data_IF_947468664120
#
_entry.id   IF_947468664120
#
_cell.length_a   1.000
_cell.length_b   1.000
_cell.length_c   1.000
_cell.angle_alpha   90.00
_cell.angle_beta   90.00
_cell.angle_gamma   90.00
#
_symmetry.space_group_name_H-M   'P 1'
#
loop_
_entity.id
_entity.type
_entity.pdbx_description
1 polymer ?
#
# COMPACT_ATOMS: atom_id res chain seq x y z
N UNK A 1 -27.38 16.89 -1.77
CA UNK A 1 -28.45 16.55 -2.95
C UNK A 1 -27.96 17.64 -4.13
N UNK A 2 -28.10 19.00 -4.37
CA UNK A 2 -27.34 19.69 -5.24
C UNK A 2 -26.13 19.47 -5.58
N UNK A 3 -25.39 19.42 -4.95
CA UNK A 3 -23.59 19.47 -5.80
C UNK A 3 -23.34 17.59 -6.02
N UNK A 4 -24.26 17.09 -5.58
CA UNK A 4 -23.81 15.66 -6.09
C UNK A 4 -24.83 15.47 -7.89
N UNK A 5 -25.59 16.27 -7.75
CA UNK A 5 -26.53 16.54 -9.10
C UNK A 5 -25.29 17.19 -9.78
N UNK A 6 -24.84 18.18 -9.92
CA UNK A 6 -23.80 18.77 -10.66
C UNK A 6 -22.78 18.47 -10.99
N UNK A 7 -22.12 17.42 -9.89
CA UNK A 7 -20.56 16.55 -10.15
C UNK A 7 -21.55 15.55 -11.30
N UNK A 8 -22.63 14.76 -11.53
CA UNK A 8 -23.01 14.03 -12.63
C UNK A 8 -23.25 14.85 -13.56
N UNK A 9 -23.72 15.89 -13.47
CA UNK A 9 -23.83 16.45 -14.63
C UNK A 9 -22.77 16.89 -15.87
N UNK A 10 -21.78 17.64 -14.51
CA UNK A 10 -20.23 17.12 -15.45
C UNK A 10 -19.70 15.86 -15.96
N UNK A 11 -20.54 15.04 -15.49
CA UNK A 11 -19.90 13.83 -16.20
C UNK A 11 -20.55 13.43 -17.42
N UNK A 12 -22.06 13.86 -17.30
CA UNK A 12 -22.45 13.74 -18.76
C UNK A 12 -22.20 14.64 -19.48
N UNK A 13 -21.46 15.86 -19.42
CA UNK A 13 -21.10 16.51 -20.14
C UNK A 13 -19.72 16.06 -21.38
N UNK A 14 -19.08 15.09 -20.64
CA UNK A 14 -17.59 14.60 -20.95
C UNK A 14 -18.47 13.50 -22.19
N UNK A 15 -19.23 12.89 -22.14
CA UNK A 15 -19.98 11.61 -22.67
C UNK A 15 -19.59 11.62 -24.37
N UNK A 16 -20.11 13.09 -24.83
CA UNK A 16 -19.63 13.19 -26.89
C UNK A 16 -18.41 12.82 -26.70
N UNK A 17 -17.35 13.26 -26.24
CA UNK A 17 -16.04 13.20 -26.46
C UNK A 17 -15.46 11.54 -26.05
N UNK A 18 -16.06 10.82 -25.23
CA UNK A 18 -16.03 9.85 -25.01
C UNK A 18 -16.38 8.74 -25.85
N UNK A 19 -16.98 8.53 -26.89
CA UNK A 19 -17.33 8.14 -28.13
C UNK A 19 -16.40 7.95 -29.57
N UNK A 20 -14.64 8.56 -29.54
CA UNK A 20 -14.49 8.41 -30.72
C UNK A 20 -12.92 8.02 -30.64
N UNK A 21 -12.35 7.18 -29.25
CA UNK A 21 -11.24 6.77 -29.22
C UNK A 21 -11.12 5.16 -30.56
N UNK A 22 -10.49 5.50 -31.75
CA UNK A 22 -10.20 4.69 -32.71
C UNK A 22 -9.05 4.20 -32.04
N UNK A 23 -9.15 2.11 -31.85
CA UNK A 23 -7.65 1.68 -31.50
C UNK A 23 -6.71 2.13 -32.17
N UNK A 24 -6.54 2.93 -33.68
CA UNK A 24 -5.37 3.08 -34.06
C UNK A 24 -4.74 4.46 -33.68
N UNK A 25 -4.85 4.95 -32.66
CA UNK A 25 -4.85 5.79 -32.38
C UNK A 25 -2.94 5.93 -31.28
N UNK A 26 -2.65 6.63 -31.94
CA UNK A 26 -1.29 6.12 -30.69
C UNK A 26 -1.20 6.91 -29.58
N UNK A 27 -2.40 8.26 -29.39
CA UNK A 27 -1.93 9.02 -28.26
C UNK A 27 -3.38 8.88 -27.95
N UNK A 28 -3.47 8.05 -26.32
CA UNK A 28 -4.68 8.46 -25.61
C UNK A 28 -5.12 8.67 -24.45
N UNK A 29 -6.34 9.45 -24.35
CA UNK A 29 -6.55 9.94 -23.22
C UNK A 29 -7.00 8.97 -22.39
N UNK A 30 -6.49 8.64 -21.34
CA UNK A 30 -7.15 8.07 -20.27
C UNK A 30 -7.50 8.89 -18.71
N UNK A 31 -8.77 8.10 -18.08
CA UNK A 31 -9.21 8.45 -16.68
C UNK A 31 -9.52 7.39 -15.84
N UNK A 32 -8.97 7.13 -15.08
CA UNK A 32 -9.53 6.85 -13.82
C UNK A 32 -10.13 7.62 -12.96
N UNK A 33 -11.57 7.09 -12.38
CA UNK A 33 -12.31 7.73 -11.61
C UNK A 33 -12.74 7.00 -10.16
N UNK A 34 -12.77 6.70 -8.90
CA UNK A 34 -12.55 6.23 -7.90
C UNK A 34 -13.32 6.81 -7.10
N UNK A 35 -14.69 6.35 -6.20
CA UNK A 35 -14.92 6.91 -5.17
C UNK A 35 -15.18 5.44 -3.98
N UNK A 36 -14.80 6.34 -2.88
CA UNK A 36 -14.52 5.34 -1.96
C UNK A 36 -15.58 5.97 -0.71
N UNK A 37 -16.45 5.32 0.09
CA UNK A 37 -17.92 5.52 1.37
C UNK A 37 -16.88 4.85 2.16
N UNK A 38 -16.84 5.73 3.58
CA UNK A 38 -16.21 4.31 4.71
C UNK A 38 -16.77 5.02 5.38
N UNK A 39 -17.30 3.88 6.35
CA UNK A 39 -17.55 4.02 7.90
C UNK A 39 -16.68 3.16 8.91
N UNK A 40 -15.99 4.57 9.93
CA UNK A 40 -15.27 3.87 10.91
C UNK A 40 -16.41 3.86 12.22
N UNK A 41 -16.12 2.68 13.07
CA UNK A 41 -16.57 2.81 14.00
C UNK A 41 -15.27 2.03 15.75
N UNK A 42 -15.70 3.14 16.47
CA UNK A 42 -14.74 2.97 17.55
C UNK A 42 -13.48 3.82 17.44
N UNK A 43 -13.05 4.00 16.23
CA UNK A 43 -11.50 4.12 15.91
C UNK A 43 -11.54 5.08 14.68
N UNK A 44 -10.17 5.71 14.40
CA UNK A 44 -9.80 6.47 13.13
C UNK A 44 -8.35 5.77 13.17
N UNK A 45 -7.25 6.30 11.89
CA UNK A 45 -6.28 6.30 11.48
C UNK A 45 -5.39 6.30 12.50
N UNK A 46 -5.52 7.46 13.21
CA UNK A 46 -4.77 7.72 14.49
C UNK A 46 -5.30 7.29 15.97
N UNK A 47 -6.25 6.79 16.06
CA UNK A 47 -6.72 6.74 17.66
C UNK A 47 -8.33 5.57 17.68
N UNK A 48 -7.45 4.45 18.46
CA UNK A 48 -8.44 3.69 19.14
C UNK A 48 -9.32 4.01 20.34
N UNK A 49 -10.70 4.22 20.25
CA UNK A 49 -11.60 4.17 22.04
C UNK A 49 -11.39 5.57 22.55
N UNK A 50 -10.57 6.15 22.42
CA UNK A 50 -10.18 7.92 22.99
C UNK A 50 -10.61 9.01 22.69
N UNK A 51 -12.13 9.24 23.03
CA UNK A 51 -13.22 10.09 23.05
C UNK A 51 -13.03 11.14 23.94
N UNK A 52 -11.76 11.36 24.77
CA UNK A 52 -11.83 12.33 25.60
C UNK A 52 -11.58 14.00 24.69
N UNK A 53 -11.88 14.56 25.22
CA UNK A 53 -11.68 16.30 24.96
C UNK A 53 -10.55 16.84 24.23
N UNK A 54 -9.30 15.58 24.46
CA UNK A 54 -8.24 15.59 23.70
C UNK A 54 -7.67 15.04 22.54
N UNK A 55 -8.39 14.05 22.30
CA UNK A 55 -8.45 13.00 21.13
C UNK A 55 -8.88 13.49 20.20
N UNK A 56 -7.66 12.45 19.37
CA UNK A 56 -7.26 13.24 17.73
C UNK A 56 -8.28 12.53 17.06
N UNK A 57 -9.17 13.23 16.14
CA UNK A 57 -10.43 13.13 15.55
C UNK A 57 -11.38 12.89 15.76
N UNK A 58 -11.89 11.75 15.25
CA UNK A 58 -13.53 11.17 15.89
C UNK A 58 -13.25 9.68 15.29
N UNK A 59 -13.85 9.15 16.53
CA UNK A 59 -13.58 7.88 16.79
C UNK A 59 -15.08 7.49 15.43
N UNK A 60 -16.13 7.73 15.35
CA UNK A 60 -17.19 7.58 14.38
C UNK A 60 -17.19 8.47 12.68
N UNK A 61 -16.34 8.38 12.01
CA UNK A 61 -16.13 8.71 11.01
C UNK A 61 -17.07 8.33 9.84
N UNK A 62 -17.80 9.27 8.96
CA UNK A 62 -18.25 8.64 7.35
C UNK A 62 -17.61 9.75 6.50
N UNK A 63 -16.69 8.81 5.60
CA UNK A 63 -16.26 9.59 4.78
C UNK A 63 -16.57 9.50 3.37
N UNK A 64 -16.38 10.06 2.66
CA UNK A 64 -16.35 10.03 1.27
C UNK A 64 -15.13 10.67 0.57
N UNK A 65 -13.83 9.19 0.13
CA UNK A 65 -13.19 9.79 -0.96
C UNK A 65 -13.05 9.67 -2.03
N UNK A 66 -12.61 10.74 -2.77
CA UNK A 66 -12.60 10.50 -4.29
C UNK A 66 -10.75 10.87 -4.85
N UNK A 67 -10.69 10.07 -6.04
CA UNK A 67 -9.48 10.05 -6.78
C UNK A 67 -10.02 10.11 -7.93
N UNK A 68 -9.56 11.47 -8.87
CA UNK A 68 -9.44 11.27 -10.23
C UNK A 68 -7.96 11.74 -10.94
N UNK A 69 -8.05 10.38 -11.82
CA UNK A 69 -6.52 10.46 -12.48
C UNK A 69 -7.01 10.67 -13.84
N UNK A 70 -6.85 12.16 -14.68
CA UNK A 70 -7.13 11.95 -16.08
C UNK A 70 -5.20 12.38 -16.56
N UNK A 71 -5.31 11.92 -17.50
CA UNK A 71 -3.82 11.87 -18.64
C UNK A 71 -3.79 11.48 -20.08
N UNK A 72 -2.75 10.94 -20.64
CA UNK A 72 -2.60 11.05 -21.59
C UNK A 72 -1.31 9.84 -21.77
N UNK A 73 -1.31 8.95 -22.43
CA UNK A 73 -0.90 7.93 -22.74
C UNK A 73 -0.36 7.84 -24.46
N UNK A 74 1.07 7.99 -25.05
CA UNK A 74 1.30 7.73 -25.79
C UNK A 74 1.60 6.47 -26.05
N UNK A 75 1.22 5.65 -27.09
CA UNK A 75 1.96 4.11 -27.31
C UNK A 75 2.74 3.93 -28.95
N UNK A 76 3.88 4.27 -29.21
CA UNK A 76 4.42 3.59 -30.46
C UNK A 76 5.11 2.35 -30.20
N UNK A 77 5.65 2.16 -31.21
CA UNK A 77 6.03 0.66 -31.81
C UNK A 77 7.02 0.09 -30.52
N UNK A 78 7.84 1.05 -30.22
CA UNK A 78 9.22 1.03 -29.32
C UNK A 78 9.02 1.98 -27.77
N UNK A 79 8.20 2.82 -28.33
CA UNK A 79 7.97 4.17 -26.94
C UNK A 79 6.66 4.38 -26.36
N UNK A 80 6.88 4.25 -25.35
CA UNK A 80 5.81 4.75 -24.46
C UNK A 80 5.89 6.14 -23.77
N UNK A 81 5.04 6.80 -24.08
CA UNK A 81 5.17 8.04 -22.91
C UNK A 81 3.85 8.58 -22.54
N UNK A 82 3.83 8.78 -21.14
CA UNK A 82 2.85 9.00 -20.31
C UNK A 82 3.16 10.42 -19.27
N UNK A 83 1.98 11.02 -19.05
CA UNK A 83 1.78 11.73 -18.42
C UNK A 83 -0.01 11.92 -17.77
N UNK A 84 0.27 11.92 -16.43
CA UNK A 84 -1.70 11.65 -15.67
C UNK A 84 -1.33 12.85 -14.69
N UNK A 85 -2.66 13.01 -14.52
CA UNK A 85 -2.77 14.36 -13.12
C UNK A 85 -3.52 13.44 -11.79
N UNK A 86 -3.13 13.72 -10.48
CA UNK A 86 -4.06 13.35 -9.98
C UNK A 86 -4.75 13.59 -8.73
N UNK A 87 -6.17 14.09 -8.67
CA UNK A 87 -6.73 14.90 -7.79
C UNK A 87 -7.56 13.80 -6.86
N UNK A 88 -7.03 13.48 -5.55
CA UNK A 88 -7.39 13.01 -4.11
C UNK A 88 -8.15 13.80 -3.16
N UNK A 89 -8.91 13.86 -2.99
CA UNK A 89 -9.92 14.40 -1.89
C UNK A 89 -10.62 13.51 -0.31
N UNK A 90 -10.87 14.14 0.60
CA UNK A 90 -11.30 13.31 1.63
C UNK A 90 -11.96 14.52 1.81
N UNK A 91 -13.49 13.83 1.41
CA UNK A 91 -15.16 14.49 2.57
C UNK A 91 -15.59 13.87 4.10
N UNK A 92 -15.67 14.86 5.25
CA UNK A 92 -16.03 13.97 6.30
C UNK A 92 -15.49 14.03 6.97
N UNK A 93 -13.45 13.52 6.77
CA UNK A 93 -12.89 13.33 7.29
C UNK A 93 -12.57 13.64 8.68
N UNK A 94 -12.28 13.55 9.73
CA UNK A 94 -12.07 14.08 10.73
C UNK A 94 -10.66 14.87 11.10
N UNK A 95 -9.55 13.67 10.34
CA UNK A 95 -8.43 13.84 10.37
C UNK A 95 -7.60 14.71 9.00
N UNK A 96 -8.45 15.59 8.23
CA UNK A 96 -8.36 16.33 7.25
C UNK A 96 -7.23 17.19 7.61
N UNK A 97 -6.19 17.92 6.36
CA UNK A 97 -5.45 18.49 6.40
C UNK A 97 -6.32 20.04 6.81
N UNK A 98 -7.22 20.25 6.69
CA UNK A 98 -8.00 21.99 7.21
C UNK A 98 -8.07 21.21 9.04
N UNK A 99 -8.08 20.60 8.91
CA UNK A 99 -8.66 20.49 10.67
C UNK A 99 -7.18 20.08 11.59
N UNK A 100 -6.72 19.26 10.98
CA UNK A 100 -5.28 18.90 11.66
C UNK A 100 -3.94 19.25 11.02
N UNK A 101 -3.57 20.30 10.37
CA UNK A 101 -2.07 20.30 8.82
C UNK A 101 -1.14 20.00 9.48
N UNK A 102 -1.16 19.93 11.01
CA UNK A 102 0.69 19.04 11.57
C UNK A 102 0.30 17.34 11.75
N UNK A 103 -0.95 16.84 11.61
CA UNK A 103 -1.21 15.40 11.93
C UNK A 103 -0.23 14.51 11.15
N UNK A 104 0.00 14.91 9.59
CA UNK A 104 0.90 14.10 8.97
C UNK A 104 2.52 14.59 8.63
N UNK A 105 2.42 15.52 9.37
CA UNK A 105 3.66 16.41 9.29
C UNK A 105 4.79 15.46 10.08
N UNK A 106 5.93 15.11 8.90
CA UNK A 106 7.12 14.45 9.89
C UNK A 106 8.10 15.52 9.85
N UNK A 107 8.91 15.64 11.04
CA UNK A 107 9.66 16.19 11.57
C UNK A 107 10.57 15.58 12.53
N UNK A 108 11.64 16.28 12.79
CA UNK A 108 12.71 15.89 13.89
C UNK A 108 11.86 16.73 15.20
N UNK A 109 11.93 15.76 16.40
CA UNK A 109 11.55 15.86 17.46
C UNK A 109 12.04 16.76 18.04
N UNK A 110 11.40 17.70 18.67
CA UNK A 110 11.25 19.25 19.41
C UNK A 110 11.43 20.39 18.15
N UNK A 111 11.52 20.32 16.77
CA UNK A 111 11.19 20.78 16.10
C UNK A 111 9.76 21.36 15.14
N UNK A 112 9.71 22.38 14.70
CA UNK A 112 8.88 23.18 13.33
C UNK A 112 8.95 22.68 12.35
N UNK A 113 10.30 22.69 11.75
CA UNK A 113 11.13 23.03 10.18
C UNK A 113 12.30 22.61 10.46
N UNK A 114 12.75 22.31 9.19
CA UNK A 114 12.03 21.19 8.31
C UNK A 114 11.33 20.47 9.06
N UNK A 115 10.09 20.46 8.04
CA UNK A 115 9.71 19.36 7.80
C UNK A 115 8.70 18.77 6.08
N UNK A 116 7.95 17.38 6.18
CA UNK A 116 7.19 17.50 5.25
C UNK A 116 6.08 16.81 5.53
N UNK A 117 4.83 16.56 4.63
CA UNK A 117 3.54 15.74 4.87
C UNK A 117 3.83 14.82 4.03
N UNK A 118 3.20 13.55 4.78
CA UNK A 118 2.57 12.35 3.94
C UNK A 118 1.37 12.35 4.68
N UNK A 119 0.50 12.89 4.05
CA UNK A 119 -1.18 12.39 3.64
C UNK A 119 -1.65 11.49 3.23
N UNK A 120 -2.26 10.24 3.80
CA UNK A 120 -2.51 9.42 3.18
C UNK A 120 -3.80 9.29 2.63
N UNK A 121 -4.97 10.94 2.71
CA UNK A 121 -6.19 10.74 2.09
C UNK A 121 -6.42 11.82 1.05
N UNK A 122 -5.72 13.03 0.92
CA UNK A 122 -5.55 14.34 0.25
C UNK A 122 -3.89 15.02 -0.01
N UNK A 123 -4.52 14.45 -2.19
CA UNK A 123 -3.32 15.20 -2.75
C UNK A 123 -3.91 16.01 -3.96
N UNK A 124 -3.60 17.21 -3.92
CA UNK A 124 -4.36 18.08 -5.20
C UNK A 124 -3.97 18.04 -6.38
N UNK A 125 -4.07 18.46 -7.51
CA UNK A 125 -3.37 18.76 -9.00
C UNK A 125 -2.16 18.11 -8.82
N UNK A 126 -1.45 16.52 -8.39
CA UNK A 126 0.03 16.26 -8.45
C UNK A 126 0.02 15.77 -9.33
N UNK A 127 1.13 15.16 -9.87
CA UNK A 127 1.74 14.36 -11.06
C UNK A 127 1.69 13.00 -10.93
N UNK A 128 0.82 12.31 -10.90
CA UNK A 128 0.57 10.70 -10.94
C UNK A 128 1.93 9.97 -10.93
N UNK A 129 2.07 10.20 -12.95
CA UNK A 129 3.08 9.54 -13.28
C UNK A 129 3.18 10.66 -14.66
N UNK A 130 4.86 10.57 -15.02
CA UNK A 130 5.24 10.98 -15.84
C UNK A 130 6.65 10.58 -16.69
N UNK A 131 6.68 9.92 -17.56
CA UNK A 131 7.62 8.83 -17.90
C UNK A 131 8.12 8.63 -19.70
N UNK A 132 8.95 8.18 -20.11
CA UNK A 132 9.59 7.65 -20.68
C UNK A 132 10.04 6.34 -21.16
N UNK A 133 9.03 5.38 -21.33
CA UNK A 133 9.62 4.10 -21.81
C UNK A 133 9.91 3.64 -23.52
N UNK A 134 11.29 2.53 -23.17
CA UNK A 134 11.59 2.60 -24.61
C UNK A 134 11.98 0.81 -24.43
N UNK A 135 10.85 0.24 -24.88
CA UNK A 135 10.96 -1.00 -25.12
C UNK A 135 12.24 -1.57 -26.49
N UNK A 136 12.89 -2.65 -26.20
CA UNK A 136 13.77 -3.49 -27.19
C UNK A 136 14.77 -2.09 -27.44
N UNK A 137 15.35 -1.54 -26.90
CA UNK A 137 16.55 -0.48 -26.63
C UNK A 137 17.65 -1.39 -27.24
N UNK A 138 17.88 -2.62 -26.48
CA UNK A 138 18.76 -3.87 -27.53
C UNK A 138 17.53 -5.18 -27.06
N UNK A 139 17.90 -5.67 -28.16
CA UNK A 139 17.51 -7.28 -27.99
C UNK A 139 16.51 -7.46 -26.33
N UNK A 140 15.51 -7.60 -25.86
CA UNK A 140 15.13 -8.17 -24.26
C UNK A 140 15.34 -6.76 -23.29
N UNK A 141 15.66 -5.66 -23.70
CA UNK A 141 15.51 -5.08 -22.91
C UNK A 141 14.89 -3.32 -23.11
N UNK A 142 14.57 -3.47 -21.54
CA UNK A 142 13.38 -2.21 -21.40
C UNK A 142 14.43 -0.98 -20.54
N UNK A 143 14.03 -0.19 -21.22
CA UNK A 143 14.76 1.15 -19.87
C UNK A 143 13.19 2.42 -19.56
N UNK A 144 13.03 2.36 -18.78
CA UNK A 144 12.04 3.33 -18.33
C UNK A 144 12.44 4.87 -16.95
N UNK A 145 12.26 6.05 -17.60
CA UNK A 145 12.40 6.73 -16.82
C UNK A 145 11.73 8.20 -16.74
N UNK A 146 12.03 8.06 -15.19
CA UNK A 146 10.78 9.52 -14.83
C UNK A 146 9.73 9.28 -13.73
N UNK A 147 8.58 9.42 -13.57
CA UNK A 147 7.67 9.70 -12.48
C UNK A 147 7.10 7.53 -12.83
N UNK A 148 6.97 7.35 -11.76
CA UNK A 148 6.03 6.24 -12.18
C UNK A 148 5.77 5.13 -11.17
N UNK A 149 4.86 3.94 -10.74
CA UNK A 149 4.87 3.01 -9.83
C UNK A 149 6.06 1.77 -10.25
N UNK A 150 6.97 1.46 -9.19
CA UNK A 150 7.89 0.02 -9.10
C UNK A 150 6.72 -1.07 -8.01
N UNK A 151 6.53 -2.16 -8.41
CA UNK A 151 6.59 -3.22 -7.40
C UNK A 151 6.36 -4.35 -8.39
N UNK A 152 6.93 -5.28 -7.55
CA UNK A 152 7.15 -6.94 -7.68
C UNK A 152 6.50 -7.53 -6.82
N UNK A 153 5.75 -9.09 -7.04
CA UNK A 153 6.22 -10.19 -6.32
C UNK A 153 4.53 -10.30 -5.92
N UNK A 154 4.18 -10.19 -4.66
CA UNK A 154 2.73 -10.05 -4.12
C UNK A 154 2.10 -8.72 -3.42
N UNK A 155 3.21 -8.24 -3.81
CA UNK A 155 3.58 -6.53 -3.41
C UNK A 155 4.11 -6.05 -1.56
N UNK A 156 4.70 -7.03 -1.11
CA UNK A 156 4.64 -7.08 0.18
C UNK A 156 6.16 -6.58 0.68
N UNK A 157 7.10 -6.23 -0.52
CA UNK A 157 8.76 -5.91 -0.75
C UNK A 157 8.76 -4.39 -1.37
N UNK A 158 8.18 -4.63 -2.83
CA UNK A 158 7.96 -3.34 -3.54
C UNK A 158 5.98 -3.18 -3.39
N UNK A 159 5.67 -2.12 -3.76
CA UNK A 159 4.48 -1.93 -3.67
C UNK A 159 3.21 -2.06 -5.09
N UNK A 160 2.71 -1.64 -5.22
CA UNK A 160 2.19 -0.03 -4.65
C UNK A 160 1.27 -0.70 -3.54
N UNK A 161 0.95 0.46 -2.40
CA UNK A 161 0.25 0.66 -1.26
C UNK A 161 -1.12 1.00 -2.39
N UNK A 162 -2.09 0.92 -2.77
CA UNK A 162 -3.20 1.46 -3.55
C UNK A 162 -4.62 1.71 -3.07
N UNK A 163 -4.28 1.22 -2.01
CA UNK A 163 -5.82 1.02 -1.10
C UNK A 163 -5.98 2.90 -1.08
N UNK A 164 -4.80 3.07 -0.08
CA UNK A 164 -4.85 4.64 0.48
C UNK A 164 -5.26 5.59 -0.85
N UNK A 165 -6.21 6.77 -0.29
CA UNK A 165 -6.43 7.52 -1.23
C UNK A 165 -5.40 7.85 -2.57
N UNK A 166 -4.17 8.27 -1.82
CA UNK A 166 -3.30 9.22 -2.38
C UNK A 166 -2.22 8.54 -3.01
N UNK A 167 -2.27 7.02 -2.45
CA UNK A 167 -1.10 5.71 -3.13
C UNK A 167 -0.42 6.14 -2.47
N UNK A 168 0.85 4.69 -2.22
CA UNK A 168 2.26 5.09 -1.93
C UNK A 168 2.97 4.24 -3.10
N UNK A 169 4.59 4.53 -2.36
CA UNK A 169 5.77 4.52 -3.31
C UNK A 169 5.51 5.03 -5.01
N UNK A 170 5.08 6.36 -4.78
CA UNK A 170 5.65 6.99 -6.23
C UNK A 170 7.34 7.07 -6.42
N UNK A 171 7.83 6.40 -7.60
CA UNK A 171 9.13 6.91 -7.91
C UNK A 171 9.73 7.43 -9.23
N UNK A 172 10.46 8.34 -9.02
CA UNK A 172 11.22 9.62 -9.82
C UNK A 172 12.49 8.38 -10.35
N UNK A 173 12.41 7.46 -11.48
CA UNK A 173 13.59 6.29 -11.31
C UNK A 173 14.09 6.43 -12.86
N UNK A 174 15.26 6.06 -12.65
CA UNK A 174 15.82 4.88 -13.94
C UNK A 174 15.56 3.24 -13.56
N UNK A 175 14.99 2.51 -14.35
CA UNK A 175 14.45 1.35 -14.24
C UNK A 175 15.26 0.87 -15.62
N UNK A 176 15.87 -0.12 -15.53
CA UNK A 176 16.03 -1.36 -16.48
C UNK A 176 15.49 -2.56 -16.81
N UNK A 177 15.04 -3.01 -17.44
CA UNK A 177 14.66 -4.54 -17.57
C UNK A 177 15.05 -5.33 -18.05
N UNK A 178 15.46 -6.12 -18.21
CA UNK A 178 16.14 -7.32 -18.91
C UNK A 178 14.89 -8.18 -19.27
N UNK A 179 14.59 -9.25 -19.82
CA UNK A 179 13.26 -10.24 -20.57
C UNK A 179 13.52 -10.91 -21.16
N UNK A 180 13.77 -12.38 -20.81
CA UNK A 180 14.24 -13.92 -21.48
C UNK A 180 12.34 -15.00 -21.35
N UNK A 181 11.63 -14.49 -22.00
CA UNK A 181 10.51 -15.49 -22.11
C UNK A 181 9.33 -15.08 -20.82
N UNK A 182 9.36 -15.85 -19.66
CA UNK A 182 8.57 -15.40 -18.48
C UNK A 182 9.67 -15.15 -17.03
N UNK A 183 11.12 -15.08 -17.72
CA UNK A 183 11.87 -14.88 -16.68
C UNK A 183 12.49 -13.26 -17.23
N UNK A 184 12.59 -12.69 -16.18
CA UNK A 184 13.08 -11.27 -15.89
C UNK A 184 13.72 -11.39 -15.01
N UNK A 185 15.39 -10.14 -15.00
CA UNK A 185 15.53 -9.00 -13.69
C UNK A 185 15.35 -7.39 -14.03
N UNK A 186 14.95 -6.63 -13.39
CA UNK A 186 14.76 -5.33 -13.12
C UNK A 186 15.81 -4.71 -12.22
N UNK A 187 16.43 -3.76 -12.56
CA UNK A 187 17.19 -2.83 -11.78
C UNK A 187 16.82 -1.43 -11.81
N UNK A 188 16.73 -0.73 -10.62
CA UNK A 188 16.37 0.75 -10.21
C UNK A 188 16.98 1.00 -9.56
N UNK A 189 16.77 2.60 -9.56
CA UNK A 189 17.36 3.18 -8.75
C UNK A 189 16.51 4.86 -8.90
N UNK A 190 16.54 5.61 -7.98
CA UNK A 190 15.37 6.99 -8.06
C UNK A 190 15.19 7.51 -6.40
N UNK A 191 14.65 8.35 -6.42
CA UNK A 191 13.82 9.00 -4.93
C UNK A 191 12.43 8.81 -5.26
N UNK A 192 12.26 8.53 -3.89
CA UNK A 192 10.37 8.36 -3.49
C UNK A 192 9.37 9.71 -3.30
N UNK A 193 8.58 10.12 -3.88
CA UNK A 193 7.91 11.32 -3.97
C UNK A 193 7.57 11.62 -2.28
N UNK A 194 7.06 12.69 -1.83
CA UNK A 194 6.42 12.83 -0.58
C UNK A 194 5.06 13.65 -0.88
N UNK A 195 3.38 13.28 -0.01
CA UNK A 195 2.46 13.52 -0.33
C UNK A 195 2.31 15.04 0.13
N UNK A 196 2.43 16.21 -0.22
CA UNK A 196 1.94 17.66 0.57
C UNK A 196 0.65 17.73 -0.06
N UNK A 197 -0.45 17.78 0.25
CA UNK A 197 -1.19 18.23 -0.67
C UNK A 197 -1.43 19.72 -1.30
N UNK A 198 -0.64 20.60 -0.41
CA UNK A 198 -0.76 21.78 -0.77
C UNK A 198 0.61 22.19 -1.63
N UNK A 199 1.52 21.51 -2.20
CA UNK A 199 2.36 21.37 -2.94
C UNK A 199 2.82 20.68 -3.89
N UNK A 200 2.84 20.61 -5.37
CA UNK A 200 2.97 19.65 -6.39
C UNK A 200 4.63 18.73 -5.91
N UNK A 201 4.60 17.87 -6.47
CA UNK A 201 5.80 17.64 -6.21
C UNK A 201 6.44 17.64 -7.57
N UNK A 202 7.91 18.02 -7.93
CA UNK A 202 8.17 17.96 -9.25
C UNK A 202 9.18 16.88 -9.37
N UNK A 203 8.98 15.90 -10.32
CA UNK A 203 10.02 15.16 -10.30
C UNK A 203 11.83 14.71 -10.61
N UNK A 204 12.09 14.00 -9.13
CA UNK A 204 13.77 14.22 -9.22
C UNK A 204 13.72 14.99 -8.27
N UNK A 205 12.67 16.00 -7.72
CA UNK A 205 13.45 16.75 -6.88
C UNK A 205 12.75 16.90 -5.16
N UNK A 206 13.23 17.44 -3.89
CA UNK A 206 12.68 17.27 -2.87
C UNK A 206 12.28 15.39 -2.20
N UNK A 207 12.88 14.69 -2.81
CA UNK A 207 13.29 13.33 -2.98
C UNK A 207 12.71 12.64 -1.28
N UNK A 208 11.63 12.01 -0.71
CA UNK A 208 11.69 11.54 0.78
C UNK A 208 13.12 10.78 0.67
N UNK A 209 13.07 9.67 -0.13
CA UNK A 209 14.35 8.71 -0.36
C UNK A 209 15.06 8.35 -1.38
N UNK A 210 16.42 8.32 -1.40
CA UNK A 210 16.89 7.75 -2.36
C UNK A 210 16.99 6.61 -2.06
N UNK A 211 17.02 5.65 -3.31
CA UNK A 211 16.60 4.33 -3.06
C UNK A 211 16.35 3.41 -4.16
N UNK A 212 16.02 2.33 -4.13
CA UNK A 212 16.55 1.12 -5.41
C UNK A 212 16.37 0.10 -5.41
N UNK A 213 16.73 -1.28 -6.44
CA UNK A 213 16.43 -2.49 -5.69
C UNK A 213 16.87 -2.97 -6.66
N UNK A 214 16.85 -4.67 -7.38
CA UNK A 214 16.90 -5.41 -7.82
C UNK A 214 15.89 -6.07 -7.51
N UNK A 215 15.28 -6.81 -8.57
CA UNK A 215 13.78 -7.81 -8.75
C UNK A 215 14.54 -9.02 -9.37
N UNK A 216 14.02 -10.29 -9.42
CA UNK A 216 14.10 -11.22 -10.86
C UNK A 216 12.90 -12.30 -10.21
N UNK A 217 12.41 -12.56 -11.69
CA UNK A 217 11.49 -13.65 -11.29
C UNK A 217 12.52 -14.76 -11.85
N UNK A 218 12.47 -16.03 -11.44
CA UNK A 218 13.22 -16.97 -11.97
C UNK A 218 11.95 -18.20 -11.82
N UNK A 219 11.65 -19.18 -13.11
CA UNK A 219 11.33 -20.09 -13.25
C UNK A 219 12.07 -21.32 -12.92
N UNK A 220 12.30 -22.31 -11.63
CA UNK A 220 12.92 -22.98 -11.47
C UNK A 220 12.98 -24.45 -11.74
N UNK A 221 11.58 -24.84 -11.94
CA UNK A 221 10.82 -25.57 -11.95
C UNK A 221 9.45 -25.37 -12.79
N UNK A 222 8.76 -26.18 -13.43
CA UNK A 222 7.68 -26.40 -13.98
C UNK A 222 6.67 -26.22 -12.54
N UNK A 223 7.20 -26.49 -11.24
CA UNK A 223 6.21 -26.11 -9.78
C UNK A 223 6.83 -25.13 -8.96
N UNK A 224 7.58 -24.48 -9.05
CA UNK A 224 8.26 -23.56 -8.34
C UNK A 224 9.33 -22.36 -8.95
N UNK A 225 8.30 -21.34 -8.45
CA UNK A 225 9.22 -19.89 -9.11
C UNK A 225 10.00 -19.31 -8.11
N UNK A 226 11.22 -18.73 -8.64
CA UNK A 226 11.76 -18.68 -7.34
C UNK A 226 12.16 -16.82 -7.56
N UNK A 227 11.83 -15.48 -6.83
CA UNK A 227 11.97 -14.33 -6.96
C UNK A 227 13.41 -13.52 -5.71
N UNK A 228 14.26 -13.81 -6.09
CA UNK A 228 15.55 -13.29 -4.93
C UNK A 228 15.22 -11.62 -5.01
N UNK A 229 15.70 -10.86 -4.16
CA UNK A 229 15.70 -9.54 -4.43
C UNK A 229 16.37 -8.70 -3.62
N UNK A 230 16.80 -7.13 -4.02
CA UNK A 230 17.71 -6.35 -2.84
C UNK A 230 17.28 -5.32 -2.81
N UNK A 231 17.24 -4.36 -2.06
CA UNK A 231 16.92 -3.05 -2.11
C UNK A 231 17.52 -2.25 -0.93
N UNK A 232 17.91 -0.90 -1.25
CA UNK A 232 17.90 -0.13 -0.18
C UNK A 232 17.35 1.36 -0.33
N UNK A 233 17.55 1.84 0.61
CA UNK A 233 17.39 2.89 1.13
C UNK A 233 18.20 4.33 1.61
N UNK A 234 18.60 5.35 1.14
CA UNK A 234 18.77 6.05 1.88
C UNK A 234 18.22 7.61 2.08
N UNK A 235 18.56 8.89 2.86
CA UNK A 235 17.80 10.07 3.73
C UNK A 235 18.20 10.64 1.88
N UNK A 236 16.90 11.28 1.56
CA UNK A 236 16.81 11.64 0.17
C UNK A 236 17.01 13.34 0.38
N UNK A 237 17.07 14.26 -0.40
CA UNK A 237 17.19 15.21 -1.24
C UNK A 237 16.37 16.64 -0.17
N UNK A 238 15.50 16.47 0.53
CA UNK A 238 14.39 17.17 1.32
C UNK A 238 15.18 17.64 2.34
N UNK A 239 14.61 18.56 2.35
CA UNK A 239 15.52 19.37 3.89
C UNK A 239 15.30 18.94 5.26
N UNK A 240 14.32 17.98 5.32
CA UNK A 240 13.63 17.56 6.58
C UNK A 240 14.68 16.11 6.98
N UNK A 241 15.22 15.22 5.67
CA UNK A 241 15.71 13.95 5.73
C UNK A 241 17.14 14.20 5.21
N UNK A 242 17.43 15.02 4.85
CA UNK A 242 18.84 15.30 3.91
C UNK A 242 20.15 15.67 4.75
N UNK A 243 19.69 15.65 5.90
CA UNK A 243 20.59 15.62 7.27
C UNK A 243 20.84 14.52 8.50
N UNK A 244 19.87 13.21 7.65
CA UNK A 244 19.82 11.94 8.58
C UNK A 244 20.50 11.57 8.26
N UNK A 245 21.11 10.74 8.94
CA UNK A 245 22.18 8.97 8.40
C UNK A 245 21.54 8.01 8.06
N UNK A 246 20.67 7.86 7.07
CA UNK A 246 20.22 6.67 6.98
C UNK A 246 20.52 5.82 6.02
N UNK A 247 21.27 4.40 6.19
CA UNK A 247 21.54 3.68 5.29
C UNK A 247 20.70 2.21 5.40
N UNK A 248 19.65 2.07 4.97
CA UNK A 248 19.13 0.67 5.30
C UNK A 248 19.45 -0.49 3.85
N UNK A 249 19.30 -1.51 3.91
CA UNK A 249 19.52 -2.87 2.90
C UNK A 249 18.59 -3.74 3.48
N UNK A 250 17.96 -4.29 2.52
CA UNK A 250 17.24 -5.58 2.47
C UNK A 250 17.54 -6.55 1.36
N UNK A 251 17.82 -7.57 2.17
CA UNK A 251 17.86 -9.02 0.90
C UNK A 251 17.56 -9.81 1.25
N UNK A 252 16.87 -11.00 -0.05
CA UNK A 252 15.77 -11.91 0.52
C UNK A 252 15.64 -12.45 -1.00
N UNK A 253 14.54 -13.47 -0.67
CA UNK A 253 13.85 -14.43 -1.66
C UNK A 253 12.27 -14.71 -1.61
N UNK A 254 11.74 -14.73 -2.14
CA UNK A 254 10.31 -15.14 -2.52
C UNK A 254 10.72 -16.74 -3.25
N UNK A 255 9.91 -17.84 -2.61
CA UNK A 255 9.32 -18.95 -3.51
C UNK A 255 7.84 -19.39 -3.20
N UNK A 256 7.54 -19.58 -4.87
CA UNK A 256 5.79 -19.12 -4.87
C UNK A 256 5.57 -20.65 -5.93
N UNK A 257 4.37 -21.08 -6.11
CA UNK A 257 4.26 -22.16 -6.67
C UNK A 257 3.37 -21.37 -8.31
N UNK A 258 3.74 -21.56 -8.94
CA UNK A 258 3.23 -21.48 -10.13
C UNK A 258 1.43 -20.90 -9.80
N UNK A 259 0.46 -19.77 -10.79
CA UNK A 259 -0.53 -19.31 -10.69
C UNK A 259 -1.34 -20.59 -10.93
N UNK A 260 -1.22 -21.73 -11.97
CA UNK A 260 -2.33 -22.56 -12.20
C UNK A 260 -2.15 -23.99 -11.71
N UNK A 261 -1.72 -24.06 -10.13
CA UNK A 261 -1.65 -24.85 -9.60
C UNK A 261 -2.39 -25.05 -8.56
N UNK A 262 -3.35 -26.38 -8.02
CA UNK A 262 -4.19 -26.18 -6.67
C UNK A 262 -3.47 -26.69 -5.22
N UNK A 263 -2.01 -26.97 -5.22
CA UNK A 263 -1.51 -26.89 -4.39
C UNK A 263 -1.08 -25.27 -4.78
N UNK A 264 -0.92 -24.83 -3.02
CA UNK A 264 -0.40 -23.03 -3.31
C UNK A 264 0.62 -23.11 -2.17
N UNK A 265 1.94 -22.92 -2.74
CA UNK A 265 2.79 -22.39 -0.96
C UNK A 265 3.53 -20.85 -1.97
N UNK A 266 3.22 -20.22 -0.63
CA UNK A 266 4.28 -18.71 -0.97
C UNK A 266 5.21 -18.81 0.05
N UNK A 267 6.67 -18.46 0.19
CA UNK A 267 7.29 -18.40 1.32
C UNK A 267 8.17 -16.87 0.98
N UNK A 268 8.55 -15.84 1.74
CA UNK A 268 8.63 -14.78 1.75
C UNK A 268 9.68 -14.93 2.55
N UNK A 269 11.35 -14.45 2.55
CA UNK A 269 12.12 -14.05 3.58
C UNK A 269 12.91 -12.77 3.01
N UNK A 270 12.90 -11.39 3.81
CA UNK A 270 13.52 -10.90 4.09
C UNK A 270 14.26 -9.94 5.26
N UNK A 271 15.72 -10.06 4.99
CA UNK A 271 17.03 -9.61 6.04
C UNK A 271 17.20 -8.26 5.69
N UNK A 272 16.62 -7.41 7.11
CA UNK A 272 17.35 -5.87 6.88
C UNK A 272 18.62 -5.62 7.78
N UNK A 273 19.99 -4.78 6.89
CA UNK A 273 20.83 -4.56 7.46
C UNK A 273 21.08 -3.39 7.60
N UNK A 274 22.12 -2.71 8.06
CA UNK A 274 22.84 -1.07 7.78
C UNK A 274 22.97 -0.64 8.99
N UNK A 275 22.84 0.77 8.61
CA UNK A 275 22.82 1.94 9.85
C UNK A 275 21.82 2.38 9.64
N UNK A 276 20.67 3.39 11.02
CA UNK A 276 20.11 4.58 11.01
C UNK A 276 20.83 5.50 12.58
N UNK A 277 21.27 6.52 11.68
CA UNK A 277 21.09 7.61 12.61
C UNK A 277 22.25 7.10 13.82
N UNK A 278 23.01 6.21 13.23
CA UNK A 278 24.23 5.77 14.25
C UNK A 278 24.34 4.20 14.57
N UNK A 279 22.65 4.05 14.89
CA UNK A 279 22.75 2.59 15.50
C UNK A 279 22.47 1.77 14.21
N UNK A 280 22.69 0.42 14.43
CA UNK A 280 23.08 -0.95 13.75
C UNK A 280 22.09 -1.01 13.89
N UNK A 281 21.55 -1.96 12.36
CA UNK A 281 20.35 -2.35 12.50
C UNK A 281 20.26 -3.78 11.78
N UNK A 282 19.33 -5.18 12.70
CA UNK A 282 19.70 -6.35 12.43
C UNK A 282 18.32 -6.87 13.06
N UNK A 283 17.58 -6.77 11.93
CA UNK A 283 15.85 -7.20 11.39
C UNK A 283 15.40 -7.90 10.46
N UNK A 284 14.50 -9.17 10.73
CA UNK A 284 13.75 -9.21 9.15
C UNK A 284 12.92 -9.82 9.77
N UNK A 285 11.78 -9.84 8.25
CA UNK A 285 10.86 -10.51 8.16
C UNK A 285 10.53 -11.57 7.04
N UNK A 286 9.39 -12.20 7.44
CA UNK A 286 9.25 -13.62 6.40
C UNK A 286 7.48 -13.86 6.64
N UNK A 287 6.74 -14.01 5.59
CA UNK A 287 5.55 -14.77 5.26
C UNK A 287 5.60 -15.96 4.58
N UNK A 288 4.79 -16.83 5.47
CA UNK A 288 4.34 -17.90 4.63
C UNK A 288 3.02 -18.50 4.51
N UNK A 289 2.38 -18.92 2.97
CA UNK A 289 1.38 -19.71 2.98
C UNK A 289 1.70 -20.88 2.66
N UNK A 290 1.05 -21.72 2.94
CA UNK A 290 -0.07 -23.32 2.58
C UNK A 290 -1.60 -23.25 2.16
N UNK A 291 -1.74 -23.58 0.89
CA UNK A 291 -3.41 -23.83 0.69
C UNK A 291 -3.49 -24.80 -0.67
N UNK A 292 -5.31 -24.74 -0.83
CA UNK A 292 -5.41 -25.34 -1.89
C UNK A 292 -6.38 -25.32 -2.34
N UNK A 293 -6.60 -25.34 -3.93
CA UNK A 293 -7.70 -24.75 -4.67
C UNK A 293 -8.39 -25.68 -5.12
N UNK A 294 -9.78 -25.71 -4.72
CA UNK A 294 -10.87 -27.40 -4.88
C UNK A 294 -11.26 -26.86 -6.39
N UNK A 295 -10.44 -26.69 -7.25
CA UNK A 295 -11.01 -26.69 -8.68
C UNK A 295 -11.90 -26.91 -9.21
N UNK A 296 -12.73 -28.36 -8.67
CA UNK A 296 -13.76 -28.69 -8.83
C UNK A 296 -15.22 -28.33 -8.35
N UNK A 297 -14.77 -27.67 -7.40
CA UNK A 297 -16.09 -27.17 -6.43
C UNK A 297 -16.58 -26.08 -7.36
N UNK A 298 -18.02 -25.24 -6.78
CA UNK A 298 -18.51 -24.41 -7.64
C UNK A 298 -17.76 -23.09 -7.08
N UNK A 299 -17.44 -22.46 -7.18
CA UNK A 299 -16.53 -21.04 -6.85
C UNK A 299 -15.23 -21.55 -6.93
N UNK A 300 -14.80 -22.32 -7.00
CA UNK A 300 -13.48 -22.65 -7.49
C UNK A 300 -12.60 -22.09 -5.69
N UNK A 301 -12.81 -22.90 -4.66
CA UNK A 301 -12.55 -22.36 -3.21
C UNK A 301 -10.75 -22.33 -3.24
N UNK A 302 -10.38 -21.59 -2.36
CA UNK A 302 -8.75 -21.31 -2.04
C UNK A 302 -8.73 -21.63 -0.61
N UNK A 303 -8.90 -22.43 0.27
CA UNK A 303 -8.17 -22.49 1.86
C UNK A 303 -6.96 -22.39 1.52
N UNK A 304 -6.36 -21.19 2.30
CA UNK A 304 -5.07 -21.65 3.10
C UNK A 304 -4.82 -20.69 4.78
N UNK A 305 -3.88 -21.18 4.86
CA UNK A 305 -3.17 -20.86 6.41
C UNK A 305 -2.22 -20.19 5.98
N UNK A 306 -1.95 -18.86 6.47
CA UNK A 306 -1.03 -17.77 5.90
C UNK A 306 -0.27 -17.56 7.59
N UNK A 307 0.96 -16.87 7.45
CA UNK A 307 1.71 -16.82 8.48
C UNK A 307 2.46 -15.77 8.00
N UNK A 308 2.50 -14.25 8.83
CA UNK A 308 3.39 -13.28 9.01
C UNK A 308 4.29 -12.89 10.33
N UNK A 309 5.43 -12.84 10.10
CA UNK A 309 6.20 -12.67 10.98
C UNK A 309 7.27 -11.40 10.56
N UNK A 310 7.15 -10.63 11.52
CA UNK A 310 8.46 -9.45 11.17
C UNK A 310 8.90 -9.26 13.32
N UNK A 311 10.14 -9.12 13.00
CA UNK A 311 10.97 -8.75 14.62
C UNK A 311 10.71 -7.70 14.96
N UNK A 312 11.05 -7.60 16.31
CA UNK A 312 10.44 -6.62 17.26
C UNK A 312 11.86 -6.19 17.83
N UNK A 313 11.66 -4.93 18.73
CA UNK A 313 12.80 -4.54 19.29
C UNK A 313 12.50 -3.29 20.42
N UNK A 314 13.50 -2.97 21.39
CA UNK A 314 12.73 -2.03 22.64
C UNK A 314 13.65 -0.59 22.06
N UNK A 315 12.80 0.22 21.94
CA UNK A 315 13.37 1.41 21.60
C UNK A 315 14.97 2.06 21.96
N UNK A 316 14.98 1.46 23.60
CA UNK A 316 16.16 1.75 24.29
C UNK A 316 17.56 0.66 23.81
N UNK A 317 17.06 0.07 22.94
CA UNK A 317 18.56 -0.68 22.41
C UNK A 317 19.31 -0.09 21.38
N UNK A 318 20.35 -0.64 21.55
CA UNK A 318 21.51 0.02 20.78
C UNK A 318 21.22 -0.57 19.19
N UNK A 319 21.07 -1.40 18.74
CA UNK A 319 20.78 -2.27 17.93
C UNK A 319 19.35 -2.10 17.61
N UNK A 320 18.96 -1.94 16.24
CA UNK A 320 17.38 -1.48 15.53
C UNK A 320 17.26 -3.15 15.41
N UNK A 321 16.13 -3.54 16.08
CA UNK A 321 15.71 -5.19 15.71
C UNK A 321 14.11 -5.05 15.62
N UNK A 322 14.23 -3.86 15.31
CA UNK A 322 12.73 -4.01 14.45
C UNK A 322 12.17 -3.73 13.55
N UNK A 323 11.97 -4.44 12.67
CA UNK A 323 11.70 -4.23 11.32
C UNK A 323 10.96 -3.49 10.48
N UNK A 324 11.73 -2.43 9.12
CA UNK A 324 10.70 -1.86 8.68
C UNK A 324 10.57 -2.61 7.51
N UNK A 325 9.60 -2.63 6.54
CA UNK A 325 9.51 -2.89 5.45
C UNK A 325 9.77 -1.94 4.51
N UNK A 326 10.51 -2.65 3.21
CA UNK A 326 11.40 -2.00 2.30
C UNK A 326 10.21 -0.53 1.80
N UNK A 327 9.98 -1.23 0.74
CA UNK A 327 9.04 -0.17 -0.40
C UNK A 327 7.49 -0.69 -0.66
N UNK A 328 7.00 -1.46 0.67
CA UNK A 328 6.21 -2.56 0.38
C UNK A 328 4.31 -1.87 0.47
N UNK A 329 3.69 -2.59 0.20
CA UNK A 329 2.22 -2.53 0.56
C UNK A 329 1.57 -2.71 1.16
N UNK A 330 1.44 -1.82 3.05
CA UNK A 330 0.88 -2.67 3.94
C UNK A 330 -0.82 -2.64 4.02
N UNK A 331 -1.33 -1.62 2.85
CA UNK A 331 -2.80 -1.56 3.44
C UNK A 331 -3.81 -3.14 2.62
N UNK A 332 -3.07 -3.92 2.77
CA UNK A 332 -3.64 -5.32 2.40
C UNK A 332 -4.10 -6.58 3.27
N UNK A 333 -2.27 -6.92 3.61
CA UNK A 333 -2.23 -8.08 4.68
C UNK A 333 -2.27 -8.31 5.65
N UNK A 334 -2.35 -7.19 6.84
CA UNK A 334 -2.46 -7.59 7.90
C UNK A 334 -3.61 -7.24 8.26
N UNK A 335 -4.76 -7.53 8.42
CA UNK A 335 -6.22 -7.18 8.23
C UNK A 335 -6.56 -5.88 7.61
N UNK A 336 -7.84 -5.57 7.50
CA UNK A 336 -8.35 -4.11 6.08
C UNK A 336 -8.29 -3.12 7.32
N UNK A 337 -8.36 -3.41 8.22
CA UNK A 337 -8.81 -1.99 9.34
C UNK A 337 -7.78 -1.41 9.79
N UNK A 338 -6.06 -2.42 9.34
CA UNK A 338 -4.89 -1.43 8.96
C UNK A 338 -3.92 -1.21 10.58
N UNK A 339 -4.75 -1.96 11.38
CA UNK A 339 -4.16 -1.25 12.45
C UNK A 339 -2.62 -1.65 13.27
N UNK A 340 -2.21 -2.70 12.25
CA UNK A 340 -0.89 -3.21 12.32
C UNK A 340 -0.19 -3.03 10.99
N UNK A 341 1.21 -3.10 11.14
CA UNK A 341 1.63 -3.46 9.90
C UNK A 341 2.63 -4.53 9.40
N UNK A 342 3.59 -4.57 9.22
CA UNK A 342 4.75 -5.66 8.85
C UNK A 342 6.12 -5.02 9.54
N UNK A 343 5.66 -4.80 11.21
CA UNK A 343 6.63 -4.84 11.90
C UNK A 343 6.61 -5.01 13.22
N UNK A 344 7.41 -5.30 14.07
CA UNK A 344 7.43 -6.23 15.22
C UNK A 344 5.45 -6.84 15.27
N UNK A 345 5.71 -8.16 14.51
CA UNK A 345 4.20 -8.50 14.20
C UNK A 345 4.20 -9.95 14.27
N UNK A 346 3.81 -11.11 14.66
CA UNK A 346 3.15 -12.00 14.22
C UNK A 346 1.79 -12.28 14.24
N UNK A 347 1.65 -12.70 13.47
CA UNK A 347 0.03 -12.94 12.34
C UNK A 347 -0.01 -14.69 11.64
N UNK A 348 -0.48 -15.35 12.79
CA UNK A 348 -1.98 -16.49 12.30
C UNK A 348 -2.46 -15.83 11.38
N UNK A 349 -3.23 -16.25 10.26
CA UNK A 349 -3.97 -16.01 9.14
C UNK A 349 -4.88 -17.26 8.70
N UNK A 350 -5.80 -17.32 8.94
CA UNK A 350 -6.89 -18.67 8.15
C UNK A 350 -7.84 -17.42 7.29
N UNK A 351 -7.62 -17.89 5.95
CA UNK A 351 -8.04 -17.31 4.69
C UNK A 351 -8.56 -17.76 3.73
N UNK A 352 -10.10 -17.98 3.11
CA UNK A 352 -11.13 -18.37 2.49
C UNK A 352 -11.15 -17.62 1.22
N UNK A 353 -10.65 -17.72 0.33
CA UNK A 353 -10.88 -16.69 -1.40
C UNK A 353 -11.88 -17.89 -2.06
N UNK A 354 -13.11 -17.38 -2.71
CA UNK A 354 -14.10 -17.79 -3.22
C UNK A 354 -14.45 -16.66 -4.76
N UNK A 355 -14.45 -17.58 -6.14
CA UNK A 355 -14.58 -16.87 -7.53
C UNK A 355 -16.05 -17.31 -8.14
N UNK A 356 -17.24 -16.30 -7.35
CA UNK A 356 -18.46 -17.52 -7.78
C UNK A 356 -18.92 -16.79 -8.92
N UNK A 357 -18.32 -15.62 -9.74
CA UNK A 357 -18.56 -15.12 -10.81
C UNK A 357 -16.84 -15.41 -12.12
N UNK A 358 -16.70 -16.82 -11.51
CA UNK A 358 -15.06 -16.91 -12.17
C UNK A 358 -14.21 -15.79 -12.31
N UNK A 359 -13.83 -14.91 -12.82
CA UNK A 359 -12.65 -14.00 -12.88
C UNK A 359 -13.88 -12.63 -12.64
N UNK A 360 -14.76 -12.54 -12.85
CA UNK A 360 -15.58 -10.97 -12.68
C UNK A 360 -15.79 -11.05 -11.35
N UNK A 361 -15.73 -12.06 -10.28
CA UNK A 361 -16.12 -11.94 -8.83
C UNK A 361 -15.04 -12.73 -8.02
N UNK A 362 -14.60 -11.98 -7.09
CA UNK A 362 -13.31 -12.40 -5.85
C UNK A 362 -13.79 -12.32 -4.77
N UNK A 363 -14.21 -13.22 -3.86
CA UNK A 363 -14.81 -12.97 -2.13
C UNK A 363 -13.45 -13.47 -1.72
N UNK A 364 -13.09 -12.45 -0.50
CA UNK A 364 -12.00 -13.36 0.62
C UNK A 364 -12.61 -13.13 2.04
N UNK A 365 -12.40 -14.28 2.71
CA UNK A 365 -12.60 -13.94 4.00
C UNK A 365 -11.80 -14.34 4.71
N UNK A 366 -11.31 -13.41 5.60
CA UNK A 366 -9.82 -13.63 6.32
C UNK A 366 -10.31 -13.87 8.31
N UNK A 367 -9.34 -14.24 8.78
CA UNK A 367 -9.57 -14.06 10.34
C UNK A 367 -7.99 -14.14 10.50
N UNK A 368 -7.35 -12.78 11.37
CA UNK A 368 -5.91 -12.60 11.23
C UNK A 368 -6.03 -12.66 13.33
N UNK A 369 -4.96 -13.02 13.12
CA UNK A 369 -5.23 -12.90 15.46
C UNK A 369 -3.30 -12.22 15.36
N UNK A 370 -3.19 -10.88 16.27
CA UNK A 370 -2.40 -9.87 16.11
C UNK A 370 -1.95 -10.04 17.21
N UNK A 371 -0.08 -10.43 17.06
CA UNK A 371 0.48 -10.58 18.50
C UNK A 371 2.14 -9.36 18.21
N UNK A 372 2.17 -9.00 19.41
CA UNK A 372 3.61 -8.31 19.18
C UNK A 372 4.81 -9.18 19.77
N UNK A 373 5.64 -9.34 19.33
CA UNK A 373 7.05 -9.80 19.47
C UNK A 373 7.81 -9.43 20.57
N UNK A 374 7.56 -7.83 20.54
CA UNK A 374 8.08 -7.31 21.78
C UNK A 374 6.99 -6.12 22.02
N UNK A 375 6.58 -6.23 23.21
CA UNK A 375 5.32 -5.45 23.34
C UNK A 375 5.39 -4.25 24.18
N UNK A 376 6.96 -4.06 24.47
CA UNK A 376 7.35 -2.98 25.93
C UNK A 376 7.67 -1.43 24.65
N UNK A 377 7.06 -0.06 25.39
CA UNK A 377 7.05 0.57 24.58
C UNK A 377 6.81 1.38 23.67
N UNK A 378 5.89 0.18 22.76
CA UNK A 378 5.00 0.38 21.88
C UNK A 378 3.18 0.51 22.34
N UNK A 379 2.94 1.48 21.07
CA UNK A 379 1.48 2.35 21.40
C UNK A 379 1.42 2.50 19.72
N UNK A 380 0.27 1.68 19.53
CA UNK A 380 -0.60 1.15 18.54
C UNK A 380 -1.70 2.46 18.42
N UNK A 381 -1.71 2.82 17.04
CA UNK A 381 -2.60 3.84 17.19
C UNK A 381 -3.12 5.10 17.78
N UNK A 382 -1.65 5.44 18.39
CA UNK A 382 -1.42 6.45 19.63
C UNK A 382 -2.16 6.17 21.10
N UNK A 383 -3.04 5.24 21.25
CA UNK A 383 -3.81 5.29 22.50
C UNK A 383 -4.11 3.58 22.39
N UNK A 384 -3.93 2.47 21.94
CA UNK A 384 -3.79 1.21 22.56
C UNK A 384 -2.46 0.47 22.83
N UNK A 385 -1.95 0.12 24.24
CA UNK A 385 -0.97 -0.44 25.06
C UNK A 385 -1.27 -1.86 25.12
N UNK A 386 -0.32 -2.61 24.82
CA UNK A 386 -0.37 -3.78 25.28
C UNK A 386 -0.57 -4.43 26.60
N UNK A 387 -1.29 -4.73 27.32
CA UNK A 387 -0.68 -5.38 29.29
C UNK A 387 0.42 -6.04 29.45
N UNK A 388 1.07 -5.10 30.95
CA UNK A 388 2.08 -6.00 30.50
C UNK A 388 2.73 -7.44 30.68
N UNK A 389 3.42 -7.79 30.49
CA UNK A 389 3.88 -9.39 30.30
C UNK A 389 2.75 -10.06 29.18
N UNK A 390 1.78 -9.06 28.48
CA UNK A 390 1.43 -9.78 27.21
C UNK A 390 1.26 -9.47 25.91
N UNK A 391 1.09 -10.19 25.37
CA UNK A 391 1.34 -9.94 23.81
C UNK A 391 0.24 -9.80 22.64
N UNK A 392 -0.82 -10.48 22.67
CA UNK A 392 -2.22 -10.62 22.05
C UNK A 392 -3.06 -9.38 21.87
N UNK A 393 -2.86 -8.61 20.99
CA UNK A 393 -3.19 -7.42 20.44
C UNK A 393 -4.33 -7.13 20.05
N UNK A 394 -4.65 -8.40 19.63
CA UNK A 394 -6.73 -8.71 19.35
C UNK A 394 -6.63 -9.55 18.10
N UNK A 395 -8.01 -9.39 17.65
CA UNK A 395 -7.94 -10.70 16.07
C UNK A 395 -8.86 -9.50 15.72
N UNK A 396 -8.78 -9.91 13.88
CA UNK A 396 -9.68 -9.03 13.12
C UNK A 396 -10.12 -10.11 11.93
N UNK A 397 -11.50 -9.65 12.00
CA UNK A 397 -12.13 -11.05 10.83
C UNK A 397 -12.86 -9.59 9.42
N UNK A 398 -12.46 -10.68 8.41
CA UNK A 398 -12.66 -9.42 7.13
C UNK A 398 -13.13 -10.18 6.00
N UNK A 399 -13.50 -9.08 5.57
CA UNK A 399 -14.98 -9.82 4.11
C UNK A 399 -14.39 -8.77 3.45
N UNK A 400 -13.88 -9.21 1.69
CA UNK A 400 -13.34 -8.59 0.66
C UNK A 400 -14.52 -8.79 -0.41
N UNK A 401 -14.89 -7.86 -1.02
CA UNK A 401 -15.90 -8.44 -2.00
C UNK A 401 -15.16 -7.78 -3.09
N UNK A 402 -14.82 -8.15 -3.94
CA UNK A 402 -14.55 -7.37 -5.50
C UNK A 402 -15.26 -8.14 -6.96
N UNK A 403 -16.12 -7.01 -7.28
CA UNK A 403 -16.69 -7.45 -8.56
C UNK A 403 -16.72 -6.53 -10.15
N UNK A 404 -16.05 -7.13 -11.23
CA UNK A 404 -15.92 -6.49 -12.20
C UNK A 404 -17.39 -6.54 -12.94
N UNK A 405 -18.59 -5.83 -12.55
CA UNK A 405 -19.74 -5.38 -13.40
C UNK A 405 -19.92 -5.51 -14.73
N UNK A 406 -18.50 -4.47 -15.84
CA UNK A 406 -18.29 -4.20 -16.44
C UNK A 406 -16.89 -3.95 -17.14
N UNK A 407 -16.54 -3.56 -18.44
CA UNK A 407 -15.15 -3.86 -18.78
C UNK A 407 -14.49 -2.62 -17.99
N UNK A 408 -15.02 -1.19 -17.60
CA UNK A 408 -14.82 -0.09 -17.56
C UNK A 408 -15.44 0.30 -15.71
N UNK A 409 -16.30 -0.69 -15.36
CA UNK A 409 -16.53 -0.13 -14.02
C UNK A 409 -16.06 -1.57 -13.06
N UNK A 410 -15.94 -1.35 -12.22
CA UNK A 410 -15.56 -2.40 -10.72
C UNK A 410 -16.42 -1.72 -9.50
N UNK A 411 -16.96 -2.39 -8.72
CA UNK A 411 -17.22 -2.47 -7.37
C UNK A 411 -16.19 -3.04 -6.46
N UNK A 412 -16.29 -2.40 -5.27
CA UNK A 412 -15.29 -3.36 -4.03
C UNK A 412 -16.02 -2.94 -2.83
N UNK A 413 -16.32 -3.84 -1.94
CA UNK A 413 -16.58 -4.08 -0.55
C UNK A 413 -16.03 -4.46 0.56
N UNK A 414 -15.81 -3.65 1.15
CA UNK A 414 -14.78 -4.24 2.51
C UNK A 414 -15.68 -4.01 3.67
N UNK A 415 -15.25 -5.04 4.37
CA UNK A 415 -15.84 -4.98 6.04
C UNK A 415 -14.86 -5.62 6.69
N UNK A 416 -14.57 -4.99 8.13
CA UNK A 416 -13.39 -5.49 8.69
C UNK A 416 -14.02 -5.31 10.61
N UNK A 417 -13.62 -6.13 11.47
CA UNK A 417 -13.79 -6.09 12.66
C UNK A 417 -13.22 -6.72 13.66
N UNK A 418 -12.34 -5.92 14.03
CA UNK A 418 -11.70 -5.99 15.12
C UNK A 418 -12.42 -6.31 16.77
N UNK A 419 -11.66 -7.15 17.16
CA UNK A 419 -11.88 -7.69 18.71
C UNK A 419 -10.74 -7.68 19.58
N UNK A 420 -10.85 -6.38 20.29
CA UNK A 420 -9.68 -6.19 21.22
C UNK A 420 -9.40 -7.86 22.03
N UNK A 421 -7.53 -7.67 22.43
CA UNK A 421 -7.04 -8.82 23.04
C UNK A 421 -6.65 -8.26 24.58
N UNK A 422 -5.27 -8.45 24.53
CA UNK A 422 -4.80 -7.86 26.14
C UNK A 422 -4.25 -6.77 26.03
N UNK A 423 -4.86 -5.59 26.00
CA UNK A 423 -4.89 -4.29 25.36
C UNK A 423 -5.51 -3.14 26.99
N UNK A 424 -4.88 -2.20 26.70
CA UNK A 424 -5.28 -0.97 27.66
C UNK A 424 -5.40 0.50 26.81
N UNK A 425 -6.65 1.23 26.81
CA UNK A 425 -6.36 2.31 25.96
C UNK A 425 -5.86 3.02 27.29
N UNK A 426 -4.71 4.41 26.49
CA UNK A 426 -4.61 5.57 27.28
C UNK A 426 -5.23 5.95 28.25
N UNK A 427 -6.52 6.16 27.82
CA UNK A 427 -7.55 7.39 28.69
C UNK A 427 -7.90 6.04 30.19
N UNK A 428 -7.42 4.53 30.04
CA UNK A 428 -7.80 3.62 30.80
C UNK A 428 -9.84 3.12 31.06
N UNK A 429 -9.76 3.26 29.94
CA UNK A 429 -11.30 2.33 29.75
C UNK A 429 -11.02 0.87 29.05
N UNK A 430 -12.50 0.34 28.91
CA UNK A 430 -11.82 -0.93 28.40
C UNK A 430 -12.14 -0.85 27.01
N UNK A 431 -11.22 -1.55 26.24
CA UNK A 431 -11.29 -1.42 25.24
C UNK A 431 -12.59 -2.51 24.48
N UNK A 432 -13.33 -1.51 23.78
CA UNK A 432 -14.31 -2.19 22.92
C UNK A 432 -14.31 -2.40 21.69
N UNK A 433 -14.93 -3.42 20.84
CA UNK A 433 -15.20 -3.66 19.54
C UNK A 433 -15.30 -2.84 18.17
N UNK A 434 -14.45 -3.04 17.13
CA UNK A 434 -14.23 -1.58 16.76
C UNK A 434 -14.82 -2.66 15.23
N UNK A 435 -15.12 -1.46 14.22
CA UNK A 435 -15.59 -1.83 12.76
C UNK A 435 -15.19 -0.51 11.99
N UNK A 436 -14.90 -1.34 10.75
CA UNK A 436 -14.68 -0.64 9.00
C UNK A 436 -15.50 -1.13 8.54
N UNK A 437 -15.77 -0.25 7.40
CA UNK A 437 -16.83 -0.60 6.09
C UNK A 437 -16.35 0.36 4.72
N UNK A 438 -16.14 -0.14 3.57
CA UNK A 438 -15.68 0.81 2.81
C UNK A 438 -16.42 -0.06 1.96
N UNK A 439 -17.67 0.61 0.84
CA UNK A 439 -17.77 0.78 -0.37
C UNK A 439 -17.11 1.55 -1.86
N UNK A 440 -16.74 1.01 -2.56
CA UNK A 440 -15.72 1.37 -3.79
C UNK A 440 -16.38 1.43 -5.19
N UNK A 441 -16.14 2.39 -5.80
CA UNK A 441 -16.66 2.39 -7.19
C UNK A 441 -15.59 2.70 -7.74
N UNK A 442 -14.95 1.95 -8.87
CA UNK A 442 -13.83 2.69 -9.60
C UNK A 442 -14.38 2.39 -11.64
N UNK A 443 -14.34 3.78 -12.02
CA UNK A 443 -14.42 3.66 -13.32
C UNK A 443 -12.83 3.75 -14.15
N UNK A 444 -12.79 3.31 -15.10
CA UNK A 444 -11.64 2.94 -15.90
C UNK A 444 -11.76 3.34 -17.29
N UNK A 445 -11.27 4.32 -17.91
CA UNK A 445 -11.16 4.32 -19.35
C UNK A 445 -10.03 4.30 -19.83
N UNK A 446 -9.24 3.55 -20.37
CA UNK A 446 -7.85 3.48 -21.40
C UNK A 446 -8.43 2.77 -22.72
#
# INVERSE_FOLDING_TARGET
>A
MKKLLVQIIFLLLFIPILYSQNNQERLKFDLSVRYRFEIWNGMNAKNYGDDSPSAIGNLNDKILLQRVIPGFTYSGKNITASFHLQDSRAFGWSLSENKYPDLFKVRKTGTLSPNYTMNPQEEYFEIYDLYLEYRQLLKNFTVKIGRQKIFYGDYRIFGPGDWGNTGRWTWDALKISYKKGENYIDAFAGGTKIHDPLKISIPFTNTEYWGGGIYSHIILTSRLNAEPFYAFKTQGSADYIRTLSINRNWAGFRLVSPEKQDLIYDFLYAGEFGRDNGKRINAYGYFAKAGYRFSSLPSSPVLSLRYTYASGGKKSDDVIRTFDPAFGASDKFYGWMNIVQWSNLSDPEIVLELFPLKKKMWVELKYNRFYLPVPVDVTILNTMRIIEGKHHLGDETDIFIRYQAFKKCQFTGVFGYFKPGDIEEINLKDPEDSFWLAFQVLFNLN
#
